data_IF_682663056484
#
_entry.id   IF_682663056484
#
_cell.length_a   1.000
_cell.length_b   1.000
_cell.length_c   1.000
_cell.angle_alpha   90.00
_cell.angle_beta   90.00
_cell.angle_gamma   90.00
#
_symmetry.space_group_name_H-M   'P 1'
#
loop_
_entity.id
_entity.type
_entity.pdbx_description
1 polymer ?
#
# COMPACT_ATOMS: atom_id res chain seq x y z
N UNK A 1 13.61 13.72 -1.47
CA UNK A 1 13.00 12.54 -1.34
C UNK A 1 13.13 11.77 -2.92
N UNK A 2 14.33 10.97 -3.42
CA UNK A 2 14.27 10.40 -5.37
C UNK A 2 13.65 8.99 -4.67
N UNK A 3 12.36 8.96 -5.44
CA UNK A 3 11.66 7.86 -5.36
C UNK A 3 12.04 6.52 -6.56
N UNK A 4 12.77 7.44 -7.76
CA UNK A 4 13.21 6.63 -8.76
C UNK A 4 14.11 7.57 -9.87
N UNK A 5 15.08 7.29 -10.39
CA UNK A 5 16.16 8.09 -10.86
C UNK A 5 16.90 6.91 -12.36
N UNK A 6 17.29 7.90 -13.36
CA UNK A 6 17.51 7.38 -14.52
C UNK A 6 17.89 5.86 -14.42
N UNK A 7 18.37 5.38 -13.49
CA UNK A 7 18.81 3.61 -12.94
C UNK A 7 18.30 2.74 -12.65
N UNK A 8 16.84 3.25 -12.53
CA UNK A 8 15.66 2.44 -11.85
C UNK A 8 15.24 1.93 -13.12
N UNK A 9 14.71 0.38 -12.73
CA UNK A 9 13.95 -0.45 -13.47
C UNK A 9 12.75 0.13 -13.91
N UNK A 10 12.38 -0.14 -15.01
CA UNK A 10 10.79 0.36 -15.52
C UNK A 10 9.61 -0.10 -14.87
N UNK A 11 9.50 -0.79 -14.28
CA UNK A 11 8.55 -1.29 -13.40
C UNK A 11 8.73 -0.09 -12.09
N UNK A 12 9.59 0.10 -11.37
CA UNK A 12 9.99 1.49 -10.24
C UNK A 12 9.60 3.18 -10.97
N UNK A 13 9.61 2.60 -12.37
CA UNK A 13 9.38 4.07 -12.87
C UNK A 13 7.85 4.19 -13.24
N UNK A 14 7.28 3.25 -13.46
CA UNK A 14 5.84 3.11 -13.70
C UNK A 14 4.99 3.38 -12.30
N UNK A 15 5.16 2.73 -11.07
CA UNK A 15 5.37 3.03 -9.85
C UNK A 15 5.84 4.28 -9.46
N UNK A 16 6.14 5.28 -9.94
CA UNK A 16 6.87 6.63 -9.72
C UNK A 16 5.53 7.20 -10.46
N UNK A 17 5.32 7.20 -11.67
CA UNK A 17 4.55 7.53 -12.53
C UNK A 17 2.76 7.67 -11.80
N UNK A 18 2.59 6.39 -11.99
CA UNK A 18 1.09 5.85 -11.33
C UNK A 18 0.99 6.37 -9.79
N UNK A 19 1.63 5.94 -9.43
CA UNK A 19 1.39 5.90 -7.71
C UNK A 19 1.84 6.78 -6.91
N UNK A 20 3.05 7.62 -7.10
CA UNK A 20 3.69 8.44 -6.14
C UNK A 20 3.33 10.07 -6.28
N UNK A 21 2.42 10.04 -7.03
CA UNK A 21 1.87 11.58 -7.38
C UNK A 21 0.92 12.01 -6.26
N UNK A 22 0.40 10.73 -5.64
CA UNK A 22 -0.67 10.84 -4.67
C UNK A 22 0.11 10.96 -3.42
N UNK A 23 -0.48 11.98 -2.55
CA UNK A 23 0.53 12.78 -1.19
C UNK A 23 -0.70 12.71 -0.25
N UNK A 24 -2.11 13.30 -0.47
CA UNK A 24 -3.12 13.43 0.41
C UNK A 24 -3.00 12.51 1.21
N UNK A 25 -2.66 11.46 1.46
CA UNK A 25 -2.53 9.96 2.76
C UNK A 25 -1.55 10.48 3.85
N UNK A 26 -0.18 10.87 3.37
CA UNK A 26 1.09 11.30 3.71
C UNK A 26 0.79 11.35 5.27
N UNK A 27 0.12 12.54 5.34
CA UNK A 27 -0.32 12.71 6.87
C UNK A 27 -0.85 12.12 7.53
N UNK A 28 -1.90 11.63 7.25
CA UNK A 28 -2.40 10.44 7.83
C UNK A 28 -1.87 9.18 7.97
N UNK A 29 -0.81 8.40 7.54
CA UNK A 29 -0.37 7.99 7.70
C UNK A 29 0.74 8.38 9.11
N UNK A 30 1.06 9.48 8.87
CA UNK A 30 2.17 10.10 9.84
C UNK A 30 1.85 10.12 11.14
N UNK A 31 0.48 10.78 11.22
CA UNK A 31 -0.46 10.80 12.66
C UNK A 31 -1.02 9.67 12.89
N UNK A 32 -0.99 8.69 12.44
CA UNK A 32 -1.12 7.13 12.97
C UNK A 32 0.34 6.57 13.50
N UNK A 33 1.03 6.77 12.75
CA UNK A 33 2.26 6.43 13.66
C UNK A 33 2.86 7.12 13.90
N UNK A 34 2.43 7.90 15.03
CA UNK A 34 3.01 9.12 16.07
C UNK A 34 4.03 8.70 16.85
N UNK A 35 3.25 7.52 17.68
CA UNK A 35 3.82 6.75 18.93
C UNK A 35 4.21 5.57 18.24
N UNK A 36 4.68 4.79 17.17
CA UNK A 36 5.49 4.06 16.92
C UNK A 36 6.81 4.09 16.48
N UNK A 37 7.89 2.90 16.43
CA UNK A 37 9.05 3.21 16.74
C UNK A 37 9.46 2.38 15.48
N UNK A 38 8.98 1.38 15.41
CA UNK A 38 8.65 0.60 14.36
C UNK A 38 7.51 0.13 13.48
N UNK A 39 7.53 0.36 12.01
CA UNK A 39 6.67 -0.25 11.27
C UNK A 39 6.56 -0.83 10.16
N UNK A 40 6.22 -1.90 9.83
CA UNK A 40 5.92 -2.56 8.59
C UNK A 40 4.76 -1.92 7.57
N UNK A 41 5.47 -1.74 6.66
CA UNK A 41 4.83 -1.27 5.08
C UNK A 41 4.36 -2.45 4.20
N UNK A 42 3.11 -2.94 3.90
CA UNK A 42 2.65 -3.62 3.41
C UNK A 42 2.42 -3.39 2.22
N UNK A 43 3.37 -3.96 0.82
CA UNK A 43 2.82 -3.75 -0.44
C UNK A 43 3.19 -2.25 -0.94
N UNK A 44 4.74 -2.34 -0.04
CA UNK A 44 5.82 -1.04 -0.19
C UNK A 44 6.39 -0.49 -1.42
N UNK A 45 6.39 -1.13 -2.24
CA UNK A 45 6.62 -1.07 -4.34
C UNK A 45 8.04 -0.33 -3.86
N UNK A 46 8.20 1.37 -4.23
CA UNK A 46 9.40 1.91 -4.18
C UNK A 46 10.01 2.69 -2.96
N UNK A 47 9.05 2.45 -1.59
CA UNK A 47 8.88 2.58 -0.60
C UNK A 47 8.04 4.69 -0.74
N UNK A 48 7.24 4.56 -1.42
CA UNK A 48 6.31 5.89 -0.63
C UNK A 48 5.88 6.80 0.45
N UNK A 49 5.16 5.36 1.24
CA UNK A 49 4.71 5.68 2.46
C UNK A 49 6.33 5.70 3.52
N UNK A 50 6.96 4.03 2.89
CA UNK A 50 7.89 3.72 4.24
C UNK A 50 9.00 4.93 4.08
N UNK A 51 9.58 5.66 3.07
CA UNK A 51 10.64 6.66 3.63
C UNK A 51 10.04 7.75 3.94
N UNK A 52 8.87 8.26 3.35
CA UNK A 52 8.09 9.27 4.23
C UNK A 52 8.09 9.07 5.76
N UNK A 53 7.55 7.80 6.20
CA UNK A 53 7.61 7.86 7.30
C UNK A 53 9.35 7.31 8.10
N UNK A 54 9.89 7.20 7.66
CA UNK A 54 11.63 6.86 7.98
C UNK A 54 12.09 8.55 7.93
N UNK A 55 11.37 9.61 7.05
CA UNK A 55 12.19 10.68 6.96
C UNK A 55 11.30 11.79 8.60
N UNK A 56 10.38 11.22 8.87
CA UNK A 56 9.43 11.52 9.91
C UNK A 56 9.93 10.70 11.16
N UNK A 57 11.42 9.51 11.20
CA UNK A 57 12.03 9.68 12.30
C UNK A 57 11.51 7.72 12.36
N UNK A 58 10.56 7.18 11.86
CA UNK A 58 10.29 5.41 12.27
C UNK A 58 11.43 4.63 11.91
N UNK A 59 11.89 3.66 12.20
CA UNK A 59 12.21 2.43 11.92
C UNK A 59 11.23 1.70 10.74
N UNK A 60 11.14 1.80 9.52
CA UNK A 60 10.36 1.02 8.38
C UNK A 60 10.68 -0.08 7.65
N UNK A 61 10.30 -1.33 8.01
CA UNK A 61 10.92 -2.28 7.02
C UNK A 61 9.28 -2.77 6.06
N UNK A 62 9.70 -2.90 4.90
CA UNK A 62 8.56 -2.51 3.76
C UNK A 62 8.37 -4.33 3.18
N UNK A 63 7.38 -4.80 2.96
CA UNK A 63 7.48 -5.92 2.13
C UNK A 63 6.74 -5.92 0.79
N UNK A 64 7.30 -6.47 -0.37
CA UNK A 64 6.36 -6.31 -1.65
C UNK A 64 6.88 -7.67 -2.16
N UNK A 65 5.78 -7.71 -3.01
CA UNK A 65 6.09 -9.25 -3.78
C UNK A 65 7.30 -9.54 -5.20
N UNK A 66 7.49 -7.58 -5.51
CA UNK A 66 8.14 -7.62 -6.44
C UNK A 66 9.62 -7.57 -6.03
N UNK A 67 10.33 -8.68 -6.07
CA UNK A 67 11.78 -8.14 -6.30
C UNK A 67 12.39 -7.06 -6.96
N UNK A 68 11.69 -6.92 -8.02
CA UNK A 68 12.69 -5.88 -8.71
C UNK A 68 12.54 -4.50 -8.18
N UNK A 69 10.99 -4.28 -7.66
CA UNK A 69 10.79 -2.63 -6.93
C UNK A 69 11.45 -3.16 -5.07
N UNK A 70 12.06 -3.88 -4.95
CA UNK A 70 12.28 -4.21 -3.55
C UNK A 70 13.99 -3.85 -3.22
N UNK A 71 14.58 -4.35 -4.83
CA UNK A 71 15.66 -4.25 -5.39
C UNK A 71 16.11 -2.59 -5.34
N UNK A 72 15.38 -1.96 -5.79
CA UNK A 72 15.45 -0.58 -6.39
C UNK A 72 14.98 0.48 -5.10
N UNK A 73 14.48 0.35 -4.10
CA UNK A 73 14.17 0.86 -2.74
C UNK A 73 15.19 0.95 -2.05
N UNK A 74 15.93 -0.80 -1.71
CA UNK A 74 16.70 -0.82 -1.02
C UNK A 74 18.29 -0.23 -1.27
N UNK A 75 17.95 -0.15 -3.04
CA UNK A 75 19.22 0.64 -3.36
C UNK A 75 19.51 1.98 -3.25
N UNK A 76 18.27 2.84 -3.41
CA UNK A 76 17.52 3.88 -3.31
C UNK A 76 17.73 4.77 -1.78
N UNK A 77 17.15 3.80 -0.80
CA UNK A 77 17.24 3.64 0.25
C UNK A 77 18.84 3.51 1.24
N UNK A 78 20.13 3.76 0.66
CA UNK A 78 20.73 3.32 1.59
C UNK A 78 20.81 4.45 2.36
N UNK A 79 21.82 3.97 3.64
CA UNK A 79 22.15 4.84 4.44
C UNK A 79 20.19 5.68 5.24
N UNK A 80 19.07 5.48 4.93
CA UNK A 80 18.31 5.73 5.52
C UNK A 80 17.45 4.46 6.41
N UNK A 81 16.45 4.72 7.22
CA UNK A 81 15.98 4.06 8.56
C UNK A 81 14.83 3.27 7.60
N UNK A 82 15.03 2.62 6.32
CA UNK A 82 14.10 1.77 5.55
C UNK A 82 14.81 0.74 5.19
N UNK A 83 14.19 -0.51 5.51
CA UNK A 83 14.95 -1.82 4.70
C UNK A 83 13.12 -2.44 3.74
N UNK A 84 13.47 -3.61 2.51
CA UNK A 84 12.42 -4.04 2.44
C UNK A 84 12.73 -5.58 2.00
N UNK A 85 11.96 -6.10 2.14
CA UNK A 85 11.98 -7.70 2.09
C UNK A 85 11.23 -8.18 0.74
N UNK A 86 10.94 -9.20 -0.10
CA UNK A 86 10.37 -9.49 -1.37
C UNK A 86 9.89 -10.91 -0.31
N UNK A 87 8.29 -10.44 -0.66
CA UNK A 87 7.58 -11.80 0.25
C UNK A 87 6.03 -11.09 0.18
N UNK A 88 5.19 -12.42 0.28
CA UNK A 88 4.17 -11.85 0.43
C UNK A 88 3.08 -11.62 1.54
N UNK A 89 2.64 -10.11 1.19
CA UNK A 89 1.58 -9.29 2.74
C UNK A 89 0.69 -10.67 3.08
N UNK A 90 0.27 -11.52 2.26
CA UNK A 90 -0.18 -12.92 2.95
C UNK A 90 -0.14 -13.91 3.72
N UNK A 91 1.05 -14.27 3.75
CA UNK A 91 2.08 -14.67 4.08
C UNK A 91 3.42 -14.50 4.87
N UNK A 92 3.01 -13.46 5.89
CA UNK A 92 4.57 -12.47 6.58
C UNK A 92 5.50 -14.05 7.25
N UNK A 93 4.47 -14.98 7.63
CA UNK A 93 5.22 -16.04 8.81
C UNK A 93 6.99 -16.35 8.44
N UNK A 94 7.11 -16.65 7.07
CA UNK A 94 8.02 -17.54 6.76
C UNK A 94 9.64 -16.07 6.62
N UNK A 95 8.73 -15.13 6.46
CA UNK A 95 9.70 -13.70 5.92
C UNK A 95 10.72 -13.43 7.70
N UNK A 96 11.90 -13.27 7.34
CA UNK A 96 13.01 -12.89 8.14
C UNK A 96 12.77 -11.19 8.17
N UNK A 97 11.79 -10.61 8.84
CA UNK A 97 11.96 -9.04 8.91
C UNK A 97 12.49 -8.03 9.79
N UNK A 98 14.03 -8.87 10.38
CA UNK A 98 14.55 -8.15 11.31
C UNK A 98 14.13 -8.37 12.88
N UNK A 99 12.90 -8.07 12.82
CA UNK A 99 12.02 -8.31 14.02
C UNK A 99 11.00 -9.53 14.12
N UNK A 100 10.68 -9.81 14.90
CA UNK A 100 8.98 -10.62 15.28
C UNK A 100 7.77 -9.63 15.39
N UNK A 101 7.60 -8.50 15.57
CA UNK A 101 6.30 -7.81 15.87
C UNK A 101 6.90 -6.22 15.51
N UNK A 102 5.57 -5.25 15.67
CA UNK A 102 6.37 -3.96 15.25
C UNK A 102 5.03 -3.38 15.71
N UNK A 103 4.92 -2.02 15.86
CA UNK A 103 4.07 -1.46 16.66
C UNK A 103 2.96 -1.10 15.90
N UNK A 104 3.33 -0.66 14.60
CA UNK A 104 2.22 -0.33 13.73
C UNK A 104 2.71 -1.48 12.72
N UNK A 105 1.38 -1.74 11.58
CA UNK A 105 1.19 -2.87 10.61
C UNK A 105 0.42 -1.75 9.77
N UNK A 106 0.89 -1.11 8.35
CA UNK A 106 0.07 -0.02 7.26
C UNK A 106 0.01 -1.05 5.98
N UNK A 107 -1.10 -0.94 5.50
CA UNK A 107 -1.43 -1.45 4.15
C UNK A 107 -2.13 -0.02 3.23
N UNK A 108 -1.06 0.80 2.88
CA UNK A 108 -1.47 1.94 1.96
C UNK A 108 -1.87 1.62 0.67
N UNK A 109 -2.49 2.39 0.34
CA UNK A 109 -3.18 2.34 -1.37
C UNK A 109 -4.47 1.04 -1.17
N UNK A 110 -4.21 0.55 -2.62
CA UNK A 110 -5.36 -0.53 -2.79
C UNK A 110 -4.53 -2.07 -2.47
N UNK A 111 -3.83 -2.33 -1.58
CA UNK A 111 -2.91 -3.80 -1.47
C UNK A 111 -4.30 -4.51 -1.54
N UNK A 112 -4.83 -4.34 -0.39
CA UNK A 112 -6.75 -5.33 0.13
C UNK A 112 -7.30 -5.55 -1.79
N UNK A 113 -7.55 -4.55 -2.17
CA UNK A 113 -7.68 -4.67 -3.94
C UNK A 113 -7.51 -5.69 -4.42
N UNK A 114 -6.70 -5.61 -4.61
CA UNK A 114 -5.12 -6.49 -5.38
C UNK A 114 -5.03 -8.22 -4.66
N UNK A 115 -4.85 -7.96 -4.13
CA UNK A 115 -4.49 -9.71 -2.85
C UNK A 115 -5.27 -10.91 -3.73
N UNK A 116 -6.30 -10.23 -4.08
CA UNK A 116 -6.94 -11.37 -4.94
C UNK A 116 -8.08 -12.12 -3.98
N UNK A 117 -9.13 -11.90 -3.46
CA UNK A 117 -10.47 -12.14 -3.21
C UNK A 117 -10.14 -12.31 -1.54
N UNK A 118 -11.51 -12.61 -1.13
CA UNK A 118 -11.65 -12.26 0.56
C UNK A 118 -10.69 -13.52 1.43
N UNK A 119 -10.34 -14.88 1.22
CA UNK A 119 -9.64 -15.75 1.59
C UNK A 119 -7.89 -15.14 1.61
N UNK A 120 -7.26 -14.30 0.35
CA UNK A 120 -6.42 -13.77 0.69
C UNK A 120 -6.01 -12.49 1.14
N UNK A 121 -7.30 -11.70 1.65
CA UNK A 121 -7.41 -10.80 2.67
C UNK A 121 -7.65 -11.05 4.00
N UNK A 122 -8.07 -12.12 4.45
CA UNK A 122 -8.11 -12.96 5.29
C UNK A 122 -6.75 -13.17 5.85
N UNK A 123 -6.05 -14.19 5.08
CA UNK A 123 -4.72 -14.28 5.35
C UNK A 123 -3.81 -13.08 5.49
N UNK A 124 -3.90 -11.75 4.86
CA UNK A 124 -3.37 -10.67 5.05
C UNK A 124 -3.46 -10.18 6.66
N UNK A 125 -4.71 -9.99 6.73
CA UNK A 125 -5.03 -9.32 8.23
C UNK A 125 -4.92 -10.35 9.46
N UNK A 126 -4.80 -11.63 9.05
CA UNK A 126 -4.00 -12.76 10.10
C UNK A 126 -2.26 -12.75 10.21
N UNK A 127 -1.93 -12.90 8.81
CA UNK A 127 -0.44 -12.02 9.15
C UNK A 127 -0.72 -10.93 9.82
N UNK A 128 -1.32 -9.60 9.18
CA UNK A 128 -0.66 -8.78 10.16
C UNK A 128 -1.04 -8.87 11.91
N UNK A 129 -1.75 -9.55 11.88
CA UNK A 129 -2.25 -9.90 13.55
C UNK A 129 -1.32 -10.22 14.31
N UNK A 130 -0.36 -11.28 13.46
CA UNK A 130 1.08 -12.30 14.02
C UNK A 130 1.58 -11.53 14.44
N UNK A 131 1.80 -10.16 12.97
CA UNK A 131 2.89 -9.70 13.62
C UNK A 131 3.13 -7.87 14.36
N UNK A 132 1.87 -7.80 15.05
CA UNK A 132 1.51 -6.92 15.62
C UNK A 132 1.97 -6.83 17.06
N UNK A 133 2.71 -5.63 18.18
CA UNK A 133 2.50 -5.91 19.19
C UNK A 133 1.29 -5.83 20.24
N UNK A 134 1.39 -6.78 21.49
CA UNK A 134 0.02 -6.23 22.14
C UNK A 134 -0.95 -5.07 22.30
N UNK A 135 -1.43 -4.22 21.48
CA UNK A 135 -1.94 -3.12 21.66
C UNK A 135 -1.56 -2.21 20.57
N UNK A 136 -0.65 -2.99 19.30
CA UNK A 136 -0.14 -2.63 18.25
C UNK A 136 -1.48 -2.00 17.67
N UNK A 137 -1.00 -1.18 16.52
CA UNK A 137 -1.98 -0.81 15.42
C UNK A 137 -1.69 -1.81 14.16
N UNK A 138 -2.97 -1.66 13.27
CA UNK A 138 -2.92 -1.96 11.74
C UNK A 138 -3.98 -0.84 11.20
N UNK A 139 -3.53 -0.40 9.83
CA UNK A 139 -4.42 0.60 9.50
C UNK A 139 -4.08 0.23 7.80
N UNK A 140 -5.21 -0.10 7.42
CA UNK A 140 -5.83 -0.34 6.26
C UNK A 140 -6.63 0.68 5.04
N UNK A 141 -5.82 1.13 3.93
CA UNK A 141 -6.73 1.47 2.94
C UNK A 141 -7.25 1.20 1.91
N UNK A 142 -8.36 1.39 1.96
CA UNK A 142 -9.40 1.21 0.53
C UNK A 142 -9.68 2.43 0.06
N UNK A 143 -10.12 2.13 -1.38
CA UNK A 143 -11.46 2.84 -1.82
C UNK A 143 -12.93 1.94 -2.19
N UNK A 144 -13.80 2.78 -1.08
CA UNK A 144 -15.15 2.21 -1.24
C UNK A 144 -16.11 2.78 -2.40
N UNK A 145 -15.85 3.55 -2.88
CA UNK A 145 -16.91 4.09 -4.30
C UNK A 145 -15.80 3.94 -5.40
N UNK A 146 -16.04 2.89 -6.06
CA UNK A 146 -15.89 2.77 -7.55
C UNK A 146 -16.75 2.40 -8.57
N UNK A 147 -16.82 3.66 -9.54
CA UNK A 147 -18.01 3.66 -10.17
C UNK A 147 -18.56 2.16 -10.65
N UNK A 148 -19.55 2.28 -10.94
CA UNK A 148 -20.16 0.49 -11.63
C UNK A 148 -19.82 0.83 -12.99
N UNK A 149 -20.20 -0.41 -13.75
CA UNK A 149 -20.63 -0.45 -14.66
C UNK A 149 -19.30 0.07 -15.88
N UNK A 150 -18.60 -1.01 -16.89
CA UNK A 150 -17.82 -0.91 -18.29
C UNK A 150 -17.94 0.60 -18.74
N UNK A 151 -16.63 1.58 -18.97
CA UNK A 151 -16.96 2.33 -19.56
C UNK A 151 -15.75 3.06 -20.10
N UNK A 152 -15.15 4.17 -21.02
CA UNK A 152 -13.94 4.58 -21.57
C UNK A 152 -13.70 5.82 -20.19
N UNK A 153 -12.05 6.03 -20.30
CA UNK A 153 -12.30 7.30 -19.59
C UNK A 153 -11.24 7.60 -20.03
N UNK A 154 -11.62 9.03 -20.27
CA UNK A 154 -10.82 9.91 -20.75
C UNK A 154 -10.66 11.29 -19.77
N UNK A 155 -9.30 11.20 -19.25
CA UNK A 155 -8.49 12.08 -17.98
C UNK A 155 -7.09 12.20 -18.80
N UNK A 156 -6.73 13.45 -18.16
CA UNK A 156 -4.88 13.72 -18.66
C UNK A 156 -4.20 12.90 -17.85
N UNK A 157 -3.28 12.48 -18.68
CA UNK A 157 -2.26 11.70 -17.98
C UNK A 157 -1.22 11.91 -17.25
N UNK A 158 -1.00 11.50 -15.87
CA UNK A 158 0.11 11.17 -15.56
C UNK A 158 1.79 11.72 -15.90
N UNK A 159 2.12 12.57 -15.96
CA UNK A 159 3.53 12.32 -16.69
C UNK A 159 4.69 12.65 -15.82
N UNK A 160 6.12 11.56 -16.08
CA UNK A 160 7.27 12.06 -15.36
C UNK A 160 8.25 12.07 -16.07
N UNK A 161 9.59 12.82 -16.15
CA UNK A 161 10.61 12.95 -16.96
C UNK A 161 11.56 12.18 -15.76
N UNK A 162 12.14 11.44 -16.40
CA UNK A 162 13.26 10.31 -15.51
C UNK A 162 14.67 10.03 -16.77
N UNK A 163 15.66 10.48 -16.03
CA UNK A 163 16.96 10.62 -17.16
C UNK A 163 16.84 11.09 -18.43
N UNK A 164 15.99 12.39 -18.75
CA UNK A 164 15.74 12.57 -20.29
C UNK A 164 14.96 11.65 -21.13
N UNK A 165 13.91 10.66 -20.82
CA UNK A 165 13.18 10.02 -20.70
C UNK A 165 11.48 10.54 -20.12
N UNK A 166 10.92 10.46 -21.11
CA UNK A 166 9.54 10.90 -20.72
C UNK A 166 8.48 10.04 -20.82
N UNK A 167 7.78 9.52 -19.66
CA UNK A 167 7.08 8.49 -18.90
C UNK A 167 5.66 9.01 -19.03
N UNK A 168 4.20 8.54 -19.93
CA UNK A 168 3.13 9.25 -19.61
C UNK A 168 2.23 8.31 -19.10
N UNK A 169 1.13 7.64 -18.23
CA UNK A 169 0.28 6.95 -17.87
C UNK A 169 -0.86 7.36 -17.56
N UNK A 170 -2.41 7.16 -18.02
CA UNK A 170 -3.53 7.55 -18.04
C UNK A 170 -4.41 6.07 -17.71
N UNK A 171 -5.22 6.10 -17.22
CA UNK A 171 -6.54 5.06 -17.28
C UNK A 171 -6.97 5.43 -18.62
N UNK A 172 -8.05 4.91 -19.00
CA UNK A 172 -8.59 4.66 -20.58
C UNK A 172 -10.16 3.58 -20.20
N UNK A 173 -9.84 2.28 -19.86
CA UNK A 173 -10.78 2.10 -19.50
C UNK A 173 -10.80 1.27 -18.21
N UNK A 174 -12.50 1.16 -17.62
CA UNK A 174 -12.44 0.26 -16.29
C UNK A 174 -13.61 -0.88 -16.87
N UNK A 175 -13.17 -2.07 -16.93
CA UNK A 175 -13.83 -2.90 -17.12
C UNK A 175 -14.98 -3.54 -15.81
N UNK A 176 -16.03 -3.66 -15.61
CA UNK A 176 -16.53 -4.40 -14.72
C UNK A 176 -17.41 -5.62 -14.98
N UNK A 177 -16.90 -6.58 -14.19
CA UNK A 177 -17.36 -8.14 -14.14
C UNK A 177 -18.23 -8.02 -12.87
N UNK A 178 -18.96 -6.99 -12.11
CA UNK A 178 -19.76 -7.02 -10.89
C UNK A 178 -18.80 -7.46 -9.48
N UNK A 179 -18.05 -8.28 -9.80
CA UNK A 179 -17.72 -8.73 -8.34
C UNK A 179 -16.12 -8.09 -8.48
N UNK A 180 -15.27 -7.28 -9.17
CA UNK A 180 -14.33 -6.92 -9.65
C UNK A 180 -14.46 -5.95 -10.74
N UNK A 181 -13.52 -5.13 -10.58
CA UNK A 181 -13.00 -4.20 -11.59
C UNK A 181 -11.77 -4.08 -12.28
N UNK A 182 -11.24 -3.97 -13.70
CA UNK A 182 -10.04 -3.92 -14.37
C UNK A 182 -9.95 -2.86 -14.90
N UNK A 183 -8.97 -2.26 -14.04
CA UNK A 183 -8.65 -0.62 -14.84
C UNK A 183 -7.44 -1.26 -15.47
N UNK A 184 -7.47 -0.79 -16.96
CA UNK A 184 -6.84 -0.52 -18.14
C UNK A 184 -6.12 0.60 -18.36
N UNK A 185 -4.80 0.73 -18.41
CA UNK A 185 -3.92 1.80 -18.53
C UNK A 185 -2.68 2.07 -19.71
N UNK A 186 -3.31 3.04 -20.26
CA UNK A 186 -2.43 3.36 -21.19
C UNK A 186 -1.06 4.13 -21.02
N UNK A 187 0.11 3.44 -21.22
CA UNK A 187 1.55 3.46 -21.16
C UNK A 187 2.36 4.34 -22.27
N UNK A 188 3.01 5.27 -22.24
CA UNK A 188 3.18 5.89 -23.35
C UNK A 188 4.91 6.26 -22.76
N UNK A 189 6.05 5.93 -23.32
CA UNK A 189 7.43 6.40 -23.55
C UNK A 189 7.94 7.17 -24.52
N UNK A 190 8.44 8.30 -24.13
CA UNK A 190 9.06 9.09 -25.46
C UNK A 190 10.39 9.51 -25.07
N UNK A 191 11.94 8.83 -25.77
CA UNK A 191 13.06 8.72 -25.25
C UNK A 191 13.95 9.65 -26.22
N UNK A 192 14.96 10.25 -25.62
CA UNK A 192 16.18 11.67 -25.85
C UNK A 192 15.90 11.41 -27.51
N UNK A 193 16.04 10.20 -28.17
CA UNK A 193 16.25 10.39 -29.66
C UNK A 193 14.90 10.76 -30.70
N UNK A 194 13.76 11.17 -29.42
CA UNK A 194 12.39 10.66 -29.91
C UNK A 194 11.49 9.77 -30.48
N UNK A 195 12.34 9.00 -29.89
CA UNK A 195 12.15 7.33 -30.42
C UNK A 195 9.75 7.20 -29.81
N UNK A 196 9.32 7.32 -29.92
CA UNK A 196 7.73 6.75 -29.02
C UNK A 196 7.30 5.14 -28.95
N UNK A 197 7.05 4.82 -27.55
CA UNK A 197 6.43 3.50 -27.27
C UNK A 197 5.55 3.50 -26.56
N UNK A 198 4.08 2.81 -26.78
CA UNK A 198 3.15 2.47 -26.20
C UNK A 198 2.77 1.35 -26.07
N UNK A 199 2.06 0.89 -24.68
CA UNK A 199 1.38 -0.21 -24.39
C UNK A 199 0.45 -0.22 -22.95
N UNK A 200 -0.37 -0.96 -23.25
CA UNK A 200 -1.80 -1.24 -22.54
C UNK A 200 -1.25 -1.76 -20.87
N UNK A 201 -1.56 -1.98 -19.44
CA UNK A 201 -1.29 -2.51 -18.35
C UNK A 201 -2.44 -2.50 -18.31
N UNK A 202 -2.93 -3.39 -16.88
CA UNK A 202 -3.85 -3.35 -16.50
C UNK A 202 -3.82 -4.55 -14.91
N UNK A 203 -5.00 -3.84 -14.25
CA UNK A 203 -5.12 -4.33 -12.71
C UNK A 203 -6.11 -4.67 -12.47
N UNK A 204 -6.66 -6.01 -11.73
CA UNK A 204 -8.25 -5.99 -11.28
C UNK A 204 -8.06 -5.63 -9.72
N UNK A 205 -9.15 -5.14 -9.55
CA UNK A 205 -9.33 -4.79 -8.26
C UNK A 205 -10.53 -5.78 -7.65
N UNK A 206 -10.50 -6.06 -6.64
CA UNK A 206 -11.85 -6.75 -5.62
C UNK A 206 -12.47 -5.31 -4.96
N UNK A 207 -14.00 -5.29 -5.25
CA UNK A 207 -14.89 -4.73 -4.69
C UNK A 207 -14.86 -4.69 -3.28
N UNK A 208 -14.34 -3.74 -2.85
CA UNK A 208 -14.47 -3.63 -1.19
C UNK A 208 -15.10 -2.58 0.21
N UNK A 209 -15.59 -2.66 0.94
CA UNK A 209 -16.21 -1.67 1.60
C UNK A 209 -15.88 -1.91 2.82
N UNK A 210 -15.54 -0.87 3.22
CA UNK A 210 -15.14 -0.81 4.89
C UNK A 210 -16.42 -1.75 6.49
N UNK A 211 -17.40 -1.91 6.13
CA UNK A 211 -18.02 -3.29 6.55
C UNK A 211 -17.32 -4.45 6.37
N UNK A 212 -17.65 -4.93 4.86
CA UNK A 212 -16.70 -5.98 4.55
C UNK A 212 -15.57 -5.97 5.26
N UNK A 213 -14.72 -5.35 5.07
CA UNK A 213 -13.25 -5.12 5.78
C UNK A 213 -13.15 -5.48 7.17
N UNK A 214 -14.31 -4.80 8.03
CA UNK A 214 -14.39 -4.50 9.46
C UNK A 214 -14.71 -6.10 9.54
N UNK A 215 -15.88 -7.02 8.64
CA UNK A 215 -16.13 -7.99 9.38
C UNK A 215 -14.78 -9.11 9.61
N UNK A 216 -13.63 -9.02 8.21
CA UNK A 216 -13.12 -9.78 7.62
C UNK A 216 -11.60 -9.02 9.31
N UNK A 217 -11.87 -8.25 9.32
CA UNK A 217 -10.65 -7.88 11.04
C UNK A 217 -11.16 -8.08 12.38
N UNK A 218 -12.29 -8.17 12.51
CA UNK A 218 -12.85 -8.85 13.26
C UNK A 218 -12.75 -10.50 13.54
N UNK A 219 -13.10 -11.13 12.42
CA UNK A 219 -13.27 -12.40 12.27
C UNK A 219 -10.97 -13.09 12.65
N UNK A 220 -10.34 -11.73 12.20
CA UNK A 220 -8.63 -12.48 12.50
C UNK A 220 -8.87 -12.09 13.86
N UNK A 221 -9.71 -11.53 14.69
CA UNK A 221 -9.23 -11.06 16.01
C UNK A 221 -8.43 -10.13 16.51
N UNK A 222 -8.53 -8.70 15.21
CA UNK A 222 -8.39 -7.47 15.59
C UNK A 222 -9.49 -6.88 16.08
N UNK A 223 -9.52 -5.81 16.75
CA UNK A 223 -10.48 -4.25 17.03
C UNK A 223 -10.45 -3.55 16.28
N UNK A 224 -11.44 -3.48 15.39
CA UNK A 224 -11.32 -2.25 14.40
C UNK A 224 -12.15 -0.67 15.85
N UNK A 225 -10.79 0.05 15.78
CA UNK A 225 -10.85 1.20 16.40
C UNK A 225 -11.52 2.70 15.85
N UNK A 226 -11.46 3.01 14.58
CA UNK A 226 -12.46 3.65 14.22
C UNK A 226 -11.98 3.89 12.77
N UNK A 227 -12.41 4.75 11.39
CA UNK A 227 -11.85 5.22 10.16
C UNK A 227 -11.66 6.64 10.27
N UNK A 228 -10.42 6.87 9.17
CA UNK A 228 -9.74 7.93 8.36
C UNK A 228 -10.46 8.20 6.91
N UNK A 229 -11.19 9.60 7.05
CA UNK A 229 -11.31 9.56 5.56
C UNK A 229 -10.35 10.35 4.73
N UNK A 230 -10.45 10.17 3.43
CA UNK A 230 -9.49 10.94 2.49
C UNK A 230 -10.13 11.28 1.34
N UNK A 231 -10.67 12.92 1.35
CA UNK A 231 -11.39 13.16 0.73
C UNK A 231 -10.28 12.92 -0.77
N UNK A 232 -11.69 13.35 -1.79
CA UNK A 232 -11.50 13.08 -3.09
C UNK A 232 -10.25 14.51 -3.73
N UNK A 233 -9.38 13.93 -4.80
CA UNK A 233 -8.49 15.02 -5.52
C UNK A 233 -8.63 15.48 -6.56
N UNK A 234 -8.33 15.88 -7.35
CA UNK A 234 -8.46 16.48 -8.95
C UNK A 234 -8.37 15.44 -9.73
N UNK A 235 -7.63 14.24 -9.16
CA UNK A 235 -6.48 13.04 -9.81
C UNK A 235 -6.75 11.90 -9.01
N UNK A 236 -7.51 11.87 -7.47
CA UNK A 236 -7.47 10.68 -7.03
C UNK A 236 -8.65 10.35 -6.16
N UNK A 237 -9.59 9.19 -6.70
CA UNK A 237 -11.15 8.84 -5.68
C UNK A 237 -10.45 9.03 -4.06
N UNK A 238 -11.90 9.59 -3.82
CA UNK A 238 -11.85 9.24 -2.20
C UNK A 238 -12.09 7.68 -1.58
N UNK A 239 -11.20 7.92 -0.13
CA UNK A 239 -10.50 6.43 0.12
C UNK A 239 -10.26 6.86 1.90
N UNK A 240 -10.89 5.82 2.97
CA UNK A 240 -10.87 5.39 3.73
C UNK A 240 -9.95 4.71 4.54
N UNK A 241 -9.05 4.90 5.46
CA UNK A 241 -8.39 3.74 6.13
C UNK A 241 -9.18 3.51 7.73
N UNK A 242 -8.91 2.36 7.52
CA UNK A 242 -9.91 1.58 8.03
C UNK A 242 -8.78 1.41 9.44
N UNK A 243 -8.65 1.54 10.67
CA UNK A 243 -7.95 1.33 11.99
C UNK A 243 -8.19 0.70 12.85
N UNK A 244 -7.61 -0.47 13.14
CA UNK A 244 -7.47 -1.40 14.12
C UNK A 244 -6.61 -1.63 15.11
N UNK A 245 -6.76 -2.68 16.37
CA UNK A 245 -5.35 -2.81 17.10
C UNK A 245 -5.72 -4.22 17.47
N UNK A 246 -4.69 -4.65 17.95
CA UNK A 246 -4.48 -5.94 18.55
C UNK A 246 -4.65 -5.96 19.93
N UNK A 247 -5.54 -6.79 20.60
CA UNK A 247 -6.16 -6.67 21.91
C UNK A 247 -5.33 -6.86 22.87
N UNK A 248 -4.78 -5.90 23.38
CA UNK A 248 -3.69 -5.93 24.85
C UNK A 248 -4.47 -7.16 24.99
N UNK A 249 -3.84 -7.81 25.91
CA UNK A 249 -3.47 -8.85 26.96
C UNK A 249 -4.34 -8.16 28.09
N UNK A 250 -5.55 -8.26 28.31
CA UNK A 250 -6.39 -7.80 29.74
C UNK A 250 -5.69 -8.65 30.64
N UNK A 251 -5.65 -7.59 31.92
CA UNK A 251 -4.87 -8.08 32.55
C UNK A 251 -5.41 -9.55 33.49
N UNK A 252 -4.99 -10.42 33.21
CA UNK A 252 -5.10 -11.71 34.04
C UNK A 252 -5.63 -10.74 35.70
N UNK A 253 -6.80 -10.95 36.05
CA UNK A 253 -6.82 -10.95 37.58
C UNK A 253 -6.41 -11.53 38.18
N UNK A 254 -5.84 -10.92 39.22
CA UNK A 254 -5.23 -12.23 40.45
C UNK A 254 -5.82 -12.35 40.80
N UNK A 255 -6.39 -13.08 40.67
CA UNK A 255 -7.32 -13.93 41.66
C UNK A 255 -6.86 -14.34 43.05
N UNK A 256 -6.77 -14.08 44.47
CA UNK A 256 -6.59 -13.71 45.53
C UNK A 256 -6.42 -15.58 45.97
N UNK A 257 -5.04 -15.88 45.43
CA UNK A 257 -5.01 -17.44 47.18
C UNK A 257 -5.47 -16.74 48.31
N UNK A 258 -7.12 -16.51 49.01
CA UNK A 258 -7.09 -17.32 50.44
C UNK A 258 -6.35 -18.43 50.81
#
# INVERSE_FOLDING_TARGET
LILADQDSPRAAIWQLVESCGYTADLRAWTELTRDSSCVLDLGCGIGRVARHLASAGREVTGVDNDPVLVGDLNRLSSGESVSAITGSATDLGPLDLGRESFDAVIAPQQLLHIVGGEVSRQNLVESVRDRLEPGGLAAFAISEWIPEGSREVDVLPDVREVGHWVYASRPVEVEDDGDSLTLVRLRQIVSPDGSFEESHDSIRLDRLDRHMLAEEIAEAGLEVAGTIELPETERHIASVIVVARHAGQSARTLESRS
#
